data_IF_655194539039
#
_entry.id   IF_655194539039
#
_cell.length_a   1.000
_cell.length_b   1.000
_cell.length_c   1.000
_cell.angle_alpha   90.00
_cell.angle_beta   90.00
_cell.angle_gamma   90.00
#
_symmetry.space_group_name_H-M   'P 1'
#
loop_
_entity.id
_entity.type
_entity.pdbx_description
1 polymer ?
2 non-polymer ?
3 non-polymer ?
4 non-polymer ?
5 water ?
#
# COMPACT_ATOMS: atom_id res chain seq x y z
N UNK A 3 -19.69 -9.50 -17.43
CA UNK A 3 -19.32 -8.75 -16.20
C UNK A 3 -17.80 -8.58 -16.13
N UNK A 4 -17.35 -7.41 -15.72
CA UNK A 4 -15.92 -7.14 -15.61
C UNK A 4 -15.37 -7.48 -14.24
N UNK A 5 -14.12 -7.93 -14.20
CA UNK A 5 -13.46 -8.26 -12.95
C UNK A 5 -13.02 -6.94 -12.34
N UNK A 6 -13.28 -6.75 -11.05
CA UNK A 6 -12.90 -5.52 -10.38
C UNK A 6 -11.77 -5.78 -9.40
N UNK A 7 -10.67 -5.04 -9.56
CA UNK A 7 -9.50 -5.20 -8.71
C UNK A 7 -9.15 -3.93 -7.98
N UNK A 8 -9.02 -4.03 -6.66
CA UNK A 8 -8.64 -2.88 -5.85
C UNK A 8 -7.15 -3.02 -5.59
N UNK A 9 -6.39 -1.98 -5.92
CA UNK A 9 -4.95 -2.00 -5.72
C UNK A 9 -4.58 -0.98 -4.68
N UNK A 10 -3.93 -1.46 -3.62
CA UNK A 10 -3.48 -0.63 -2.52
C UNK A 10 -2.39 0.34 -2.98
N UNK A 11 -2.20 1.44 -2.27
CA UNK A 11 -1.19 2.41 -2.64
C UNK A 11 0.11 2.25 -1.85
N UNK A 12 0.11 2.63 -0.57
CA UNK A 12 1.33 2.49 0.22
C UNK A 12 1.75 1.02 0.36
N UNK A 13 3.02 0.74 0.07
CA UNK A 13 3.50 -0.63 0.19
C UNK A 13 3.19 -1.54 -0.99
N UNK A 14 2.46 -1.03 -1.98
CA UNK A 14 2.12 -1.81 -3.16
C UNK A 14 2.47 -0.99 -4.41
N UNK A 15 2.05 0.26 -4.44
CA UNK A 15 2.38 1.14 -5.56
C UNK A 15 3.50 2.10 -5.17
N UNK A 16 3.40 2.66 -3.97
CA UNK A 16 4.36 3.63 -3.46
C UNK A 16 5.21 3.04 -2.34
N UNK A 17 6.52 3.28 -2.39
CA UNK A 17 7.44 2.74 -1.39
C UNK A 17 7.48 3.53 -0.08
N UNK A 18 6.48 3.28 0.75
CA UNK A 18 6.33 3.92 2.05
C UNK A 18 7.48 3.57 3.00
N UNK A 19 7.84 2.29 3.07
CA UNK A 19 8.92 1.87 3.96
C UNK A 19 10.26 2.50 3.60
N UNK A 20 10.61 2.45 2.32
CA UNK A 20 11.86 3.03 1.87
C UNK A 20 11.90 4.54 2.01
N UNK A 21 10.77 5.19 1.71
CA UNK A 21 10.69 6.63 1.81
C UNK A 21 10.82 7.06 3.26
N UNK A 22 10.16 6.33 4.15
CA UNK A 22 10.22 6.65 5.56
C UNK A 22 11.66 6.56 6.07
N UNK A 23 12.29 5.42 5.82
CA UNK A 23 13.66 5.22 6.29
C UNK A 23 14.62 6.29 5.79
N UNK A 24 14.53 6.61 4.51
CA UNK A 24 15.42 7.62 3.93
C UNK A 24 15.24 8.97 4.62
N UNK A 25 14.00 9.40 4.80
CA UNK A 25 13.76 10.69 5.42
C UNK A 25 13.98 10.72 6.92
N UNK A 26 13.81 9.57 7.57
CA UNK A 26 14.02 9.51 9.00
C UNK A 26 15.52 9.66 9.29
N UNK A 27 16.34 8.94 8.54
CA UNK A 27 17.79 9.00 8.72
C UNK A 27 18.34 10.38 8.38
N UNK A 28 17.73 11.05 7.42
CA UNK A 28 18.19 12.36 7.01
C UNK A 28 17.83 13.42 8.04
N UNK A 29 16.66 13.30 8.66
CA UNK A 29 16.22 14.27 9.66
C UNK A 29 16.75 13.97 11.06
N UNK A 30 16.95 12.69 11.36
CA UNK A 30 17.44 12.26 12.66
C UNK A 30 18.68 11.38 12.49
N UNK A 31 19.76 11.97 11.94
CA UNK A 31 21.03 11.27 11.70
C UNK A 31 21.69 10.61 12.91
N UNK A 32 21.52 11.20 14.09
CA UNK A 32 22.14 10.64 15.29
C UNK A 32 21.23 9.69 16.06
N UNK A 33 20.16 9.24 15.41
CA UNK A 33 19.23 8.31 16.04
C UNK A 33 19.35 6.92 15.43
N UNK A 34 19.05 5.88 16.22
CA UNK A 34 19.14 4.51 15.69
C UNK A 34 17.95 4.30 14.77
N UNK A 35 18.09 3.45 13.76
CA UNK A 35 17.01 3.18 12.84
C UNK A 35 16.83 1.69 12.63
N UNK A 36 15.79 1.32 11.88
CA UNK A 36 15.50 -0.07 11.61
C UNK A 36 15.64 -0.38 10.14
N UNK A 37 16.60 -1.23 9.80
CA UNK A 37 16.83 -1.61 8.42
C UNK A 37 15.56 -2.32 7.96
N UNK A 38 15.21 -2.15 6.68
CA UNK A 38 14.00 -2.77 6.16
C UNK A 38 14.00 -4.27 6.34
N UNK A 39 15.19 -4.88 6.22
CA UNK A 39 15.32 -6.32 6.40
C UNK A 39 14.88 -6.74 7.79
N UNK A 40 14.96 -5.81 8.74
CA UNK A 40 14.59 -6.09 10.13
C UNK A 40 13.21 -5.57 10.53
N UNK A 41 12.46 -5.04 9.58
CA UNK A 41 11.12 -4.55 9.89
C UNK A 41 10.17 -5.71 10.18
N UNK A 42 9.39 -5.56 11.24
CA UNK A 42 8.43 -6.57 11.66
C UNK A 42 7.18 -5.87 12.17
N UNK A 43 6.01 -6.23 11.65
CA UNK A 43 4.79 -5.59 12.08
C UNK A 43 4.42 -4.44 11.16
N UNK A 44 3.13 -4.28 10.89
CA UNK A 44 2.64 -3.23 10.01
C UNK A 44 2.98 -1.81 10.47
N UNK A 45 2.86 -1.57 11.77
CA UNK A 45 3.09 -0.23 12.32
C UNK A 45 4.54 0.15 12.57
N UNK A 46 5.05 1.03 11.72
CA UNK A 46 6.43 1.50 11.83
C UNK A 46 6.75 2.14 13.18
N UNK A 47 5.89 3.05 13.64
CA UNK A 47 6.14 3.74 14.90
C UNK A 47 6.22 2.80 16.10
N UNK A 48 5.52 1.69 16.04
CA UNK A 48 5.53 0.74 17.15
C UNK A 48 6.86 0.01 17.30
N UNK A 49 7.48 -0.35 16.18
CA UNK A 49 8.77 -1.02 16.26
C UNK A 49 9.85 -0.02 16.63
N UNK A 50 9.69 1.22 16.16
CA UNK A 50 10.65 2.28 16.47
C UNK A 50 10.53 2.65 17.94
N UNK A 51 9.32 2.59 18.47
CA UNK A 51 9.11 2.92 19.86
C UNK A 51 9.81 1.93 20.76
N UNK A 52 9.90 0.68 20.30
CA UNK A 52 10.57 -0.37 21.06
C UNK A 52 12.08 -0.26 20.96
N UNK A 53 12.55 0.36 19.88
CA UNK A 53 13.99 0.53 19.66
C UNK A 53 14.58 1.38 20.79
N UNK A 54 14.06 2.59 20.96
CA UNK A 54 14.51 3.48 22.03
C UNK A 54 13.44 4.53 22.30
N UNK A 55 13.35 5.01 23.54
CA UNK A 55 12.38 6.03 23.95
C UNK A 55 12.42 7.31 23.12
N UNK A 56 11.26 7.74 22.64
CA UNK A 56 11.18 8.96 21.85
C UNK A 56 11.21 8.78 20.35
N UNK A 57 11.54 7.58 19.88
CA UNK A 57 11.61 7.32 18.45
C UNK A 57 10.24 7.26 17.78
N UNK A 58 9.21 6.91 18.55
CA UNK A 58 7.86 6.81 18.01
C UNK A 58 7.36 8.19 17.55
N UNK A 59 7.53 9.18 18.41
CA UNK A 59 7.08 10.54 18.10
C UNK A 59 7.84 11.09 16.90
N UNK A 60 9.13 10.76 16.81
CA UNK A 60 9.95 11.23 15.70
C UNK A 60 9.52 10.54 14.41
N UNK A 61 9.21 9.25 14.49
CA UNK A 61 8.77 8.50 13.31
C UNK A 61 7.49 9.13 12.75
N UNK A 62 6.56 9.45 13.63
CA UNK A 62 5.28 10.04 13.24
C UNK A 62 5.47 11.37 12.51
N UNK A 63 6.41 12.18 12.97
CA UNK A 63 6.66 13.48 12.36
C UNK A 63 7.11 13.36 10.91
N UNK A 64 7.63 12.18 10.54
CA UNK A 64 8.09 11.98 9.17
C UNK A 64 6.92 11.91 8.18
N UNK A 65 5.95 11.03 8.42
CA UNK A 65 4.83 10.95 7.50
C UNK A 65 3.81 12.08 7.62
N UNK A 66 3.92 12.88 8.67
CA UNK A 66 2.99 14.01 8.81
C UNK A 66 3.59 15.24 8.12
N UNK A 67 4.83 15.12 7.66
CA UNK A 67 5.50 16.24 6.99
C UNK A 67 5.10 16.42 5.54
N UNK A 68 5.08 17.68 5.10
CA UNK A 68 4.73 18.00 3.72
C UNK A 68 5.69 17.27 2.79
N UNK A 69 5.14 16.82 1.66
CA UNK A 69 5.87 16.11 0.62
C UNK A 69 6.31 14.68 0.92
N UNK A 70 5.98 14.16 2.09
CA UNK A 70 6.36 12.77 2.39
C UNK A 70 5.67 11.83 1.40
N UNK A 71 4.35 11.91 1.30
CA UNK A 71 3.64 11.04 0.38
C UNK A 71 3.92 11.34 -1.08
N UNK A 72 3.99 12.61 -1.43
CA UNK A 72 4.24 12.94 -2.83
C UNK A 72 5.59 12.45 -3.35
N UNK A 73 6.60 12.47 -2.49
CA UNK A 73 7.94 12.07 -2.91
C UNK A 73 8.26 10.58 -2.78
N UNK A 74 7.26 9.77 -2.46
CA UNK A 74 7.52 8.34 -2.37
C UNK A 74 7.83 7.83 -3.77
N UNK A 75 8.76 6.88 -3.86
CA UNK A 75 9.12 6.32 -5.15
C UNK A 75 8.24 5.13 -5.47
N UNK A 76 7.91 4.93 -6.76
CA UNK A 76 7.07 3.78 -7.11
C UNK A 76 7.85 2.48 -6.87
N UNK A 77 7.14 1.43 -6.50
CA UNK A 77 7.80 0.14 -6.30
C UNK A 77 8.17 -0.38 -7.68
N UNK A 78 9.22 -1.20 -7.76
CA UNK A 78 9.62 -1.73 -9.07
C UNK A 78 8.48 -2.44 -9.80
N UNK A 79 8.27 -2.08 -11.05
CA UNK A 79 7.23 -2.70 -11.87
C UNK A 79 5.79 -2.37 -11.52
N UNK A 80 5.56 -1.60 -10.48
CA UNK A 80 4.20 -1.27 -10.07
C UNK A 80 3.40 -0.45 -11.07
N UNK A 81 3.99 0.65 -11.56
CA UNK A 81 3.30 1.50 -12.52
C UNK A 81 3.02 0.74 -13.80
N UNK A 82 4.02 0.03 -14.30
CA UNK A 82 3.89 -0.75 -15.51
C UNK A 82 2.80 -1.82 -15.39
N UNK A 83 2.78 -2.52 -14.26
CA UNK A 83 1.80 -3.58 -14.04
C UNK A 83 0.37 -3.07 -13.94
N UNK A 84 0.17 -1.99 -13.18
CA UNK A 84 -1.17 -1.44 -13.03
C UNK A 84 -1.69 -0.85 -14.33
N UNK A 85 -0.81 -0.23 -15.11
CA UNK A 85 -1.22 0.34 -16.39
C UNK A 85 -1.69 -0.79 -17.30
N UNK A 86 -0.94 -1.88 -17.32
CA UNK A 86 -1.32 -3.02 -18.16
C UNK A 86 -2.61 -3.64 -17.65
N UNK A 87 -2.72 -3.81 -16.34
CA UNK A 87 -3.90 -4.40 -15.72
C UNK A 87 -5.16 -3.61 -16.08
N UNK A 88 -5.06 -2.28 -15.99
CA UNK A 88 -6.19 -1.42 -16.29
C UNK A 88 -6.62 -1.49 -17.75
N UNK A 89 -5.67 -1.80 -18.64
CA UNK A 89 -5.96 -1.87 -20.07
C UNK A 89 -6.54 -3.22 -20.49
N UNK A 90 -6.50 -4.20 -19.60
CA UNK A 90 -7.03 -5.53 -19.94
C UNK A 90 -8.54 -5.50 -20.15
N UNK A 91 -9.01 -6.41 -20.99
CA UNK A 91 -10.43 -6.52 -21.28
C UNK A 91 -11.15 -7.03 -20.04
N UNK A 92 -12.40 -6.60 -19.87
CA UNK A 92 -13.22 -7.02 -18.74
C UNK A 92 -12.49 -6.91 -17.42
N UNK A 93 -11.82 -5.77 -17.21
CA UNK A 93 -11.07 -5.55 -15.97
C UNK A 93 -11.14 -4.09 -15.55
N UNK A 94 -11.68 -3.85 -14.36
CA UNK A 94 -11.77 -2.50 -13.82
C UNK A 94 -10.84 -2.40 -12.62
N UNK A 95 -9.93 -1.43 -12.68
CA UNK A 95 -8.96 -1.22 -11.62
C UNK A 95 -9.19 0.06 -10.84
N UNK A 96 -9.16 -0.05 -9.52
CA UNK A 96 -9.31 1.11 -8.65
C UNK A 96 -8.16 1.11 -7.66
N UNK A 97 -7.67 2.29 -7.34
CA UNK A 97 -6.60 2.42 -6.36
C UNK A 97 -7.35 2.73 -5.07
N UNK A 98 -7.25 1.83 -4.10
CA UNK A 98 -7.96 1.97 -2.83
C UNK A 98 -6.91 2.18 -1.74
N UNK A 99 -6.87 3.41 -1.20
CA UNK A 99 -5.87 3.78 -0.21
C UNK A 99 -6.46 4.47 1.02
N UNK A 100 -5.84 4.25 2.17
CA UNK A 100 -6.29 4.86 3.43
C UNK A 100 -5.40 6.03 3.82
N UNK A 101 -5.96 7.24 3.83
CA UNK A 101 -5.16 8.42 4.20
C UNK A 101 -4.95 8.46 5.72
N UNK A 102 -3.86 9.10 6.15
CA UNK A 102 -3.60 9.21 7.57
C UNK A 102 -4.56 10.24 8.19
N UNK A 103 -4.63 10.26 9.51
CA UNK A 103 -5.51 11.17 10.24
C UNK A 103 -5.22 12.64 9.99
N UNK A 104 -3.94 13.01 9.93
CA UNK A 104 -3.58 14.39 9.68
C UNK A 104 -3.80 14.57 8.18
N UNK A 105 -4.86 15.29 7.84
CA UNK A 105 -5.26 15.47 6.45
C UNK A 105 -4.73 16.67 5.67
N UNK A 106 -3.82 17.44 6.26
CA UNK A 106 -3.32 18.62 5.56
C UNK A 106 -2.67 18.37 4.21
N UNK A 107 -1.86 17.32 4.12
CA UNK A 107 -1.14 17.02 2.90
C UNK A 107 -1.42 15.69 2.25
N UNK A 108 -1.67 14.68 3.08
CA UNK A 108 -1.86 13.33 2.59
C UNK A 108 -2.84 13.13 1.42
N UNK A 109 -4.13 13.47 1.61
CA UNK A 109 -5.08 13.30 0.51
C UNK A 109 -4.61 13.98 -0.78
N UNK A 110 -4.27 15.26 -0.68
CA UNK A 110 -3.80 16.02 -1.83
C UNK A 110 -2.61 15.34 -2.51
N UNK A 111 -1.61 14.98 -1.72
CA UNK A 111 -0.40 14.37 -2.28
C UNK A 111 -0.64 13.03 -2.92
N UNK A 112 -1.61 12.27 -2.43
CA UNK A 112 -1.91 10.97 -3.04
C UNK A 112 -2.52 11.20 -4.43
N UNK A 113 -3.41 12.18 -4.55
CA UNK A 113 -3.99 12.46 -5.88
C UNK A 113 -2.89 12.96 -6.81
N UNK A 114 -2.02 13.83 -6.30
CA UNK A 114 -0.93 14.36 -7.10
C UNK A 114 0.02 13.25 -7.56
N UNK A 115 0.25 12.28 -6.68
CA UNK A 115 1.14 11.16 -6.98
C UNK A 115 0.54 10.31 -8.10
N UNK A 116 -0.75 10.02 -8.02
CA UNK A 116 -1.41 9.22 -9.03
C UNK A 116 -1.39 9.96 -10.37
N UNK A 117 -1.64 11.26 -10.34
CA UNK A 117 -1.62 12.02 -11.59
C UNK A 117 -0.23 11.93 -12.21
N UNK A 118 0.80 12.08 -11.39
CA UNK A 118 2.19 12.03 -11.84
C UNK A 118 2.57 10.74 -12.54
N UNK A 119 2.22 9.61 -11.95
CA UNK A 119 2.60 8.32 -12.52
C UNK A 119 1.59 7.62 -13.43
N UNK A 120 0.31 7.96 -13.31
CA UNK A 120 -0.70 7.32 -14.15
C UNK A 120 -1.45 8.25 -15.08
N UNK A 121 -1.28 9.56 -14.88
CA UNK A 121 -1.95 10.52 -15.73
C UNK A 121 -3.28 11.01 -15.22
N UNK A 122 -3.75 12.17 -15.72
CA UNK A 122 -5.02 12.78 -15.32
C UNK A 122 -6.23 11.84 -15.34
N UNK A 123 -6.37 11.05 -16.40
CA UNK A 123 -7.51 10.17 -16.51
C UNK A 123 -7.63 9.10 -15.42
N UNK A 124 -6.51 8.73 -14.81
CA UNK A 124 -6.54 7.71 -13.78
C UNK A 124 -7.07 8.22 -12.45
N UNK A 125 -7.17 9.54 -12.29
CA UNK A 125 -7.68 10.11 -11.04
C UNK A 125 -9.09 9.60 -10.76
N UNK A 126 -9.83 9.27 -11.82
CA UNK A 126 -11.20 8.76 -11.71
C UNK A 126 -11.27 7.40 -11.01
N UNK A 127 -10.13 6.72 -10.93
CA UNK A 127 -10.06 5.39 -10.34
C UNK A 127 -9.64 5.37 -8.87
N UNK A 128 -9.52 6.55 -8.27
CA UNK A 128 -9.07 6.62 -6.87
C UNK A 128 -10.20 6.56 -5.85
N UNK A 129 -10.01 5.73 -4.83
CA UNK A 129 -10.97 5.62 -3.73
C UNK A 129 -10.17 5.79 -2.44
N UNK A 130 -10.49 6.85 -1.68
CA UNK A 130 -9.84 7.10 -0.40
C UNK A 130 -10.79 6.67 0.70
N UNK A 131 -10.33 5.77 1.57
CA UNK A 131 -11.18 5.29 2.65
C UNK A 131 -10.35 4.61 3.73
N UNK A 132 -10.78 4.75 4.98
CA UNK A 132 -10.06 4.09 6.06
C UNK A 132 -10.72 2.74 6.35
N UNK A 133 -11.75 2.42 5.57
CA UNK A 133 -12.46 1.16 5.67
C UNK A 133 -12.58 0.58 4.26
N UNK A 134 -11.74 -0.39 3.95
CA UNK A 134 -11.77 -1.01 2.63
C UNK A 134 -12.77 -2.14 2.51
N UNK A 135 -13.32 -2.59 3.63
CA UNK A 135 -14.30 -3.68 3.61
C UNK A 135 -15.63 -3.22 3.01
N UNK A 136 -15.87 -1.91 2.98
CA UNK A 136 -17.13 -1.42 2.42
C UNK A 136 -17.00 -1.14 0.92
N UNK A 137 -15.82 -1.41 0.36
CA UNK A 137 -15.62 -1.22 -1.07
C UNK A 137 -15.73 -2.62 -1.67
N UNK A 138 -16.63 -2.78 -2.64
CA UNK A 138 -16.85 -4.08 -3.26
C UNK A 138 -15.98 -4.31 -4.49
N UNK A 139 -15.43 -5.53 -4.58
CA UNK A 139 -14.58 -5.91 -5.70
C UNK A 139 -14.33 -7.40 -5.63
N UNK A 140 -13.64 -7.94 -6.62
CA UNK A 140 -13.32 -9.36 -6.63
C UNK A 140 -11.99 -9.61 -5.93
N UNK A 141 -11.09 -8.64 -6.03
CA UNK A 141 -9.77 -8.76 -5.43
C UNK A 141 -9.27 -7.46 -4.81
N UNK A 142 -8.50 -7.60 -3.74
CA UNK A 142 -7.87 -6.46 -3.07
C UNK A 142 -6.41 -6.88 -2.87
N UNK A 143 -5.50 -6.19 -3.54
CA UNK A 143 -4.07 -6.47 -3.42
C UNK A 143 -3.55 -5.42 -2.45
N UNK A 144 -3.19 -5.86 -1.25
CA UNK A 144 -2.80 -4.95 -0.18
C UNK A 144 -1.75 -5.60 0.73
N UNK A 145 -0.78 -4.81 1.19
CA UNK A 145 0.28 -5.34 2.05
C UNK A 145 -0.06 -5.44 3.54
N UNK A 146 -1.22 -4.92 3.94
CA UNK A 146 -1.59 -5.01 5.35
C UNK A 146 -2.20 -6.37 5.61
N UNK A 147 -1.69 -7.12 6.60
CA UNK A 147 -2.24 -8.45 6.88
C UNK A 147 -3.69 -8.45 7.35
N UNK A 148 -4.01 -7.56 8.28
CA UNK A 148 -5.35 -7.47 8.85
C UNK A 148 -6.18 -6.35 8.25
N UNK A 149 -7.09 -6.70 7.35
CA UNK A 149 -7.95 -5.68 6.74
C UNK A 149 -9.38 -5.90 7.19
N UNK A 150 -9.80 -5.08 8.14
CA UNK A 150 -11.13 -5.19 8.72
C UNK A 150 -11.89 -3.87 8.67
N UNK A 151 -13.17 -3.93 8.99
CA UNK A 151 -13.99 -2.73 8.98
C UNK A 151 -15.44 -3.03 9.31
N UNK A 152 -16.34 -2.18 8.83
CA UNK A 152 -17.76 -2.31 9.09
C UNK A 152 -18.41 -3.52 8.44
N UNK A 153 -17.81 -4.05 7.38
CA UNK A 153 -18.36 -5.20 6.68
C UNK A 153 -17.63 -6.47 7.14
N UNK A 154 -18.32 -7.36 7.87
CA UNK A 154 -17.72 -8.60 8.35
C UNK A 154 -17.36 -9.59 7.25
N UNK A 155 -18.04 -9.49 6.11
CA UNK A 155 -17.78 -10.39 5.00
C UNK A 155 -17.57 -9.64 3.69
N UNK A 156 -16.37 -9.08 3.50
CA UNK A 156 -16.04 -8.32 2.27
C UNK A 156 -16.26 -9.18 1.03
N UNK A 157 -16.60 -8.55 -0.08
CA UNK A 157 -16.83 -9.29 -1.32
C UNK A 157 -15.52 -9.67 -1.99
N UNK A 158 -14.44 -8.96 -1.65
CA UNK A 158 -13.15 -9.25 -2.26
C UNK A 158 -12.32 -10.32 -1.56
N UNK A 159 -11.38 -10.89 -2.31
CA UNK A 159 -10.44 -11.85 -1.77
C UNK A 159 -9.21 -10.97 -1.54
N UNK A 160 -8.68 -11.00 -0.34
CA UNK A 160 -7.49 -10.21 -0.03
C UNK A 160 -6.26 -11.01 -0.39
N UNK A 161 -5.47 -10.48 -1.32
CA UNK A 161 -4.23 -11.11 -1.73
C UNK A 161 -3.15 -10.25 -1.06
N UNK A 162 -2.34 -10.87 -0.21
CA UNK A 162 -1.31 -10.14 0.52
C UNK A 162 -0.10 -9.80 -0.33
N UNK A 163 0.15 -8.52 -0.52
CA UNK A 163 1.30 -8.09 -1.30
C UNK A 163 2.50 -8.09 -0.35
N UNK A 164 3.55 -8.80 -0.73
CA UNK A 164 4.73 -8.89 0.12
C UNK A 164 5.43 -7.58 0.38
N UNK A 165 5.81 -7.39 1.64
CA UNK A 165 6.52 -6.20 2.09
C UNK A 165 7.49 -6.66 3.17
N UNK A 166 8.51 -5.87 3.44
CA UNK A 166 9.50 -6.21 4.46
C UNK A 166 8.84 -6.63 5.77
N UNK A 167 7.81 -5.90 6.17
CA UNK A 167 7.12 -6.16 7.43
C UNK A 167 6.21 -7.40 7.50
N UNK A 168 5.88 -7.98 6.36
CA UNK A 168 5.00 -9.16 6.38
C UNK A 168 5.59 -10.38 5.69
N UNK A 169 6.80 -10.26 5.17
CA UNK A 169 7.44 -11.34 4.42
C UNK A 169 7.55 -12.69 5.13
N UNK A 170 7.67 -12.69 6.45
CA UNK A 170 7.80 -13.95 7.18
C UNK A 170 6.49 -14.50 7.71
N UNK A 171 5.40 -13.77 7.51
CA UNK A 171 4.10 -14.22 8.00
C UNK A 171 3.52 -15.45 7.32
N UNK A 172 3.11 -16.42 8.13
CA UNK A 172 2.50 -17.62 7.60
C UNK A 172 1.00 -17.32 7.52
N UNK A 173 0.43 -17.48 6.33
CA UNK A 173 -0.99 -17.21 6.13
C UNK A 173 -1.83 -18.48 6.23
N UNK A 174 -3.04 -18.33 6.75
CA UNK A 174 -3.96 -19.44 6.88
C UNK A 174 -4.64 -19.71 5.54
N UNK A 175 -4.63 -20.96 5.08
CA UNK A 175 -5.25 -21.29 3.79
C UNK A 175 -6.71 -20.84 3.79
N UNK A 176 -7.24 -20.46 2.62
CA UNK A 176 -6.59 -20.42 1.32
C UNK A 176 -5.99 -19.05 0.98
N UNK A 177 -5.65 -18.26 2.00
CA UNK A 177 -5.07 -16.95 1.78
C UNK A 177 -3.76 -17.07 1.01
N UNK A 178 -3.55 -16.17 0.04
CA UNK A 178 -2.34 -16.21 -0.77
C UNK A 178 -1.65 -14.86 -0.92
N UNK A 179 -0.47 -14.88 -1.54
CA UNK A 179 0.35 -13.68 -1.75
C UNK A 179 0.65 -13.35 -3.20
N UNK A 180 1.05 -12.10 -3.41
CA UNK A 180 1.53 -11.64 -4.70
C UNK A 180 2.90 -11.20 -4.18
N UNK A 181 3.95 -11.90 -4.57
CA UNK A 181 5.27 -11.61 -4.03
C UNK A 181 5.94 -10.30 -4.43
N UNK A 182 5.49 -9.72 -5.53
CA UNK A 182 6.02 -8.45 -6.04
C UNK A 182 5.33 -8.31 -7.38
N UNK A 183 5.51 -7.19 -8.05
CA UNK A 183 4.87 -7.01 -9.34
C UNK A 183 5.53 -7.84 -10.43
N UNK A 184 6.66 -8.44 -10.10
CA UNK A 184 7.35 -9.30 -11.06
C UNK A 184 6.67 -10.66 -11.02
N UNK A 185 5.97 -10.93 -9.93
CA UNK A 185 5.24 -12.19 -9.74
C UNK A 185 4.09 -12.22 -10.74
N UNK A 186 3.51 -13.39 -10.94
CA UNK A 186 2.42 -13.56 -11.91
C UNK A 186 1.07 -13.04 -11.44
N UNK A 187 0.86 -11.73 -11.52
CA UNK A 187 -0.41 -11.16 -11.10
C UNK A 187 -1.55 -11.51 -12.06
N UNK A 188 -1.24 -11.70 -13.34
CA UNK A 188 -2.29 -12.04 -14.30
C UNK A 188 -2.93 -13.38 -13.95
N UNK A 189 -2.12 -14.32 -13.48
CA UNK A 189 -2.63 -15.63 -13.11
C UNK A 189 -3.60 -15.52 -11.94
N UNK A 190 -3.32 -14.60 -11.03
CA UNK A 190 -4.19 -14.40 -9.88
C UNK A 190 -5.52 -13.83 -10.34
N UNK A 191 -5.48 -12.83 -11.21
CA UNK A 191 -6.71 -12.24 -11.73
C UNK A 191 -7.54 -13.25 -12.49
N UNK A 192 -6.89 -14.03 -13.35
CA UNK A 192 -7.59 -15.04 -14.14
C UNK A 192 -8.31 -16.07 -13.29
N UNK A 193 -7.75 -16.40 -12.14
CA UNK A 193 -8.35 -17.39 -11.26
C UNK A 193 -9.68 -16.90 -10.67
N UNK A 194 -9.96 -15.61 -10.82
CA UNK A 194 -11.18 -15.02 -10.29
C UNK A 194 -12.21 -14.75 -11.39
N UNK A 195 -11.79 -14.88 -12.64
CA UNK A 195 -12.69 -14.65 -13.77
C UNK A 195 -13.64 -15.82 -13.98
N UNK A 196 -14.80 -15.57 -14.60
CA UNK A 196 -15.81 -16.60 -14.85
C UNK A 196 -15.29 -17.75 -15.71
X LIG B 1 -2.48 2.48 2.06
X LIG B 1 -1.70 1.23 2.08
X LIG B 1 -3.89 2.19 2.39
X LIG B 1 -2.40 3.08 0.70
X LIG B 1 -1.92 3.44 3.05
X LIG C 1 -0.48 -0.57 2.09
X LIG D 1 -4.63 4.73 7.73
X LIG D 1 -3.62 5.34 8.43
X LIG D 1 -3.41 4.90 9.83
X LIG D 1 -4.26 3.87 10.48
X LIG D 1 -5.28 3.29 9.70
X LIG D 1 -5.57 3.65 8.31
X LIG D 1 2.66 2.62 8.92
X LIG D 1 1.79 3.71 8.68
X LIG D 1 0.91 3.83 7.51
X LIG D 1 1.00 2.73 6.63
X LIG D 1 1.93 1.63 6.92
X LIG D 1 2.68 1.61 8.01
X LIG D 1 3.41 2.50 9.89
X LIG D 1 2.00 0.66 6.11
X LIG D 1 0.06 2.78 5.30
X LIG D 1 1.81 4.78 9.68
X LIG D 1 1.22 4.27 10.85
X LIG D 1 0.59 5.39 11.38
X LIG D 1 0.18 6.31 10.44
X LIG D 1 1.14 6.06 9.40
X LIG D 1 -0.59 5.05 12.17
X LIG D 1 -1.90 4.69 11.61
X LIG D 1 -2.25 5.61 10.57
X LIG D 1 -1.07 6.00 9.84
X LIG D 1 -2.95 7.20 11.38
X LIG D 1 -3.96 6.50 12.39
X LIG D 1 -3.73 7.93 10.36
X LIG D 1 -1.91 7.98 12.16
#
# INVERSE_FOLDING_TARGET
>A
GGRALRVLVDMDGVLADFEGGFLRKFRARFPDQPFIALEDRRGFWVSEQYGRLRPGLSEKAISIWESKNFFFELEPLPGAVEAVKEMASLQNTDVFICTSPIKMFKYCPYEKYAWVEKYFGPDFLEQIVLTRDKTVVSADLLIDDRPDITGAEPTPSWEHVLFTACHNQHLQLQPPRRRLHSWADDWKAILDSKRPC
>B hetero
1 PO4 P O1 O2 O3 O4
>C hetero
1 MG MG
>D hetero
1 DPB C11 C12 C7 C8 C9 C10 C2 N1 C6 C5 C4 N3 O2 O4 C5M C1' O4' C4' C3' C2' C5' O5' C6' O3' P OP2 OP1 OP3
#
